data_IF_400016155639
#
_entry.id   IF_400016155639
#
_cell.length_a   1.000
_cell.length_b   1.000
_cell.length_c   1.000
_cell.angle_alpha   90.00
_cell.angle_beta   90.00
_cell.angle_gamma   90.00
#
_symmetry.space_group_name_H-M   'P 1'
#
loop_
_entity.id
_entity.type
_entity.pdbx_description
1 polymer ?
#
# COMPACT_ATOMS: atom_id res chain seq x y z
N UNK A 1 16.74 -6.12 -12.81
CA UNK A 1 15.50 -5.75 -13.37
C UNK A 1 14.53 -6.22 -12.46
N UNK A 2 14.02 -4.89 -11.47
CA UNK A 2 13.17 -5.46 -10.46
C UNK A 2 11.79 -6.31 -10.74
N UNK A 3 11.30 -7.62 -10.50
CA UNK A 3 9.96 -8.22 -11.48
C UNK A 3 8.98 -7.87 -10.07
N UNK A 4 9.35 -7.25 -8.57
CA UNK A 4 9.07 -6.67 -7.80
C UNK A 4 7.53 -6.10 -8.81
N UNK A 5 8.13 -5.13 -9.57
CA UNK A 5 7.02 -4.09 -9.62
C UNK A 5 6.36 -4.33 -10.78
N UNK A 6 6.28 -5.59 -11.24
CA UNK A 6 6.00 -5.82 -12.50
C UNK A 6 4.80 -6.79 -12.12
N UNK A 7 4.28 -7.41 -11.01
CA UNK A 7 3.00 -7.74 -10.16
C UNK A 7 2.12 -6.41 -10.00
N UNK A 8 2.46 -5.40 -9.66
CA UNK A 8 1.59 -4.26 -9.67
C UNK A 8 0.67 -3.87 -10.73
N UNK A 9 0.45 -4.05 -11.79
CA UNK A 9 0.09 -3.69 -12.89
C UNK A 9 -0.57 -4.74 -13.50
N UNK A 10 -1.11 -6.17 -13.17
CA UNK A 10 -1.79 -7.00 -13.43
C UNK A 10 -2.41 -7.37 -12.65
N UNK A 11 -3.80 -6.36 -12.45
CA UNK A 11 -5.42 -6.50 -11.92
C UNK A 11 -6.14 -5.57 -12.97
N UNK A 12 -6.11 -5.60 -14.32
CA UNK A 12 -7.40 -5.05 -14.69
C UNK A 12 -8.47 -5.53 -15.63
N UNK A 13 -9.20 -5.58 -14.38
CA UNK A 13 -10.96 -5.78 -14.82
C UNK A 13 -12.07 -5.31 -13.91
N UNK A 14 -12.20 -3.66 -14.53
CA UNK A 14 -13.55 -2.75 -14.36
C UNK A 14 -13.87 -1.97 -12.80
N UNK A 15 -12.63 -1.53 -12.73
CA UNK A 15 -12.51 -0.14 -11.99
C UNK A 15 -12.46 1.54 -12.74
N UNK A 16 -13.19 2.02 -13.10
CA UNK A 16 -13.42 3.20 -13.81
C UNK A 16 -12.10 4.36 -13.10
N UNK A 17 -10.87 4.26 -13.72
CA UNK A 17 -9.93 5.06 -13.49
C UNK A 17 -9.73 5.30 -12.48
N UNK A 18 -9.65 4.14 -11.16
CA UNK A 18 -9.27 4.31 -9.63
C UNK A 18 -7.85 4.88 -9.71
N UNK A 19 -7.57 5.58 -9.24
CA UNK A 19 -5.97 6.28 -8.66
C UNK A 19 -5.77 5.17 -7.78
N UNK A 20 -4.67 5.04 -8.46
CA UNK A 20 -3.61 4.18 -7.44
C UNK A 20 -2.84 4.83 -6.91
N UNK A 21 -2.86 5.35 -5.52
CA UNK A 21 -1.60 5.57 -4.48
C UNK A 21 -0.06 5.20 -5.31
N UNK A 22 0.66 5.75 -4.78
CA UNK A 22 2.18 5.57 -5.38
C UNK A 22 2.60 4.63 -3.85
N UNK A 23 3.55 3.34 -4.18
CA UNK A 23 4.16 2.73 -2.98
C UNK A 23 5.63 2.50 -2.95
N UNK A 24 6.23 2.71 -2.01
CA UNK A 24 7.65 2.05 -1.57
C UNK A 24 7.74 1.18 -0.59
N UNK A 25 8.12 0.16 -0.65
CA UNK A 25 8.42 -1.27 -0.07
C UNK A 25 9.92 -1.52 -0.15
N UNK A 26 10.31 -1.27 1.29
CA UNK A 26 11.55 -1.31 1.62
C UNK A 26 11.51 -2.76 2.60
N UNK A 27 12.56 -3.64 2.58
CA UNK A 27 12.81 -4.84 3.27
C UNK A 27 14.38 -4.67 4.47
N UNK A 28 14.18 -5.33 5.54
CA UNK A 28 14.86 -5.04 6.78
C UNK A 28 15.31 -6.81 6.79
N UNK A 29 16.50 -6.53 7.28
CA UNK A 29 16.44 -8.46 8.50
C UNK A 29 15.44 -8.68 8.73
N UNK A 30 14.43 -7.61 9.90
CA UNK A 30 13.34 -7.84 10.95
C UNK A 30 12.24 -7.66 10.22
N UNK A 31 12.20 -6.72 9.15
CA UNK A 31 10.53 -6.45 8.97
C UNK A 31 10.53 -5.31 7.26
N UNK A 32 9.40 -5.84 6.89
CA UNK A 32 9.25 -4.71 5.51
C UNK A 32 8.49 -3.53 6.03
N UNK A 33 9.12 -2.20 5.46
CA UNK A 33 8.90 -1.18 5.42
C UNK A 33 7.77 -0.91 4.54
N UNK A 34 6.23 -0.46 4.81
CA UNK A 34 5.42 -0.02 3.23
C UNK A 34 5.43 1.44 3.84
N UNK A 35 5.49 2.42 2.91
CA UNK A 35 5.18 3.74 2.35
C UNK A 35 3.95 3.74 1.01
N UNK A 36 2.79 4.50 1.45
CA UNK A 36 1.54 4.96 0.63
C UNK A 36 1.43 6.14 0.79
N UNK A 37 1.44 6.94 -0.35
CA UNK A 37 0.91 8.08 -1.29
C UNK A 37 -0.05 8.43 -0.99
N UNK A 38 -0.87 9.14 0.53
CA UNK A 38 -2.33 9.08 0.53
C UNK A 38 -2.25 10.76 0.93
N UNK A 39 -2.27 11.87 -0.06
CA UNK A 39 -2.28 13.30 0.28
C UNK A 39 -3.80 13.75 0.20
N UNK A 40 -4.42 14.53 1.32
CA UNK A 40 -5.62 14.94 1.44
C UNK A 40 -6.63 14.36 1.59
N UNK A 41 -6.17 13.30 2.61
CA UNK A 41 -7.27 12.31 3.10
C UNK A 41 -7.39 12.34 4.91
N UNK A 42 -8.32 11.93 4.95
CA UNK A 42 -8.24 11.42 6.70
C UNK A 42 -7.79 10.20 7.64
N UNK A 43 -7.49 9.83 8.55
CA UNK A 43 -7.01 8.62 9.13
C UNK A 43 -7.81 7.95 8.46
N UNK A 44 -9.34 8.36 9.38
CA UNK A 44 -10.45 7.44 9.32
C UNK A 44 -11.11 6.73 8.14
N UNK A 45 -10.72 7.77 7.01
CA UNK A 45 -11.09 7.57 5.60
C UNK A 45 -9.99 6.55 4.64
N UNK A 46 -9.35 5.77 5.25
CA UNK A 46 -8.00 4.92 4.99
C UNK A 46 -8.34 3.53 5.68
N UNK A 47 -8.63 2.56 4.46
CA UNK A 47 -9.20 1.24 5.35
C UNK A 47 -7.58 0.19 5.22
N UNK A 48 -7.06 0.25 6.27
CA UNK A 48 -5.75 -1.50 5.45
C UNK A 48 -5.52 -2.71 6.48
N UNK A 49 -6.09 -3.37 5.43
CA UNK A 49 -6.24 -5.18 6.19
C UNK A 49 -4.55 -5.94 5.82
N UNK A 50 -3.75 -6.23 6.37
CA UNK A 50 -2.99 -7.33 6.49
C UNK A 50 -3.00 -8.56 6.62
N UNK A 51 -2.98 -9.36 5.84
CA UNK A 51 -2.64 -10.98 5.88
C UNK A 51 -1.28 -11.16 5.76
N UNK A 52 -0.76 -12.77 6.24
CA UNK A 52 0.26 -13.24 5.62
C UNK A 52 1.19 -12.83 5.01
N UNK A 53 0.96 -12.50 3.97
CA UNK A 53 1.24 -12.48 2.60
C UNK A 53 0.63 -11.39 1.48
N UNK A 54 0.10 -10.28 1.83
CA UNK A 54 -0.53 -9.15 1.21
C UNK A 54 -1.23 -8.37 2.16
N UNK A 55 -1.15 -6.67 1.33
CA UNK A 55 -1.68 -6.15 2.27
C UNK A 55 -2.79 -5.43 1.48
N UNK A 56 -3.88 -4.69 1.79
CA UNK A 56 -4.82 -3.71 1.02
C UNK A 56 -4.68 -3.60 1.74
N UNK A 57 -5.24 -1.93 1.03
CA UNK A 57 -5.58 -0.77 1.11
C UNK A 57 -6.33 -0.11 0.35
N UNK A 58 -7.34 0.80 0.93
CA UNK A 58 -8.64 1.23 0.40
C UNK A 58 -9.17 2.45 0.79
N UNK A 59 -9.63 3.44 -0.01
CA UNK A 59 -10.01 4.22 0.37
C UNK A 59 -11.08 5.40 -0.66
N UNK A 60 -11.39 6.78 -0.44
CA UNK A 60 -11.56 7.88 -0.89
C UNK A 60 -11.03 8.68 -0.90
N UNK A 61 -11.07 9.63 -1.82
CA UNK A 61 -10.28 10.94 -1.91
C UNK A 61 -11.61 11.72 -2.89
N UNK A 62 -12.39 12.27 -2.02
CA UNK A 62 -13.32 13.65 -2.32
C UNK A 62 -12.48 14.48 -3.25
N UNK A 63 -13.63 14.77 -3.93
CA UNK A 63 -13.46 16.02 -4.66
C UNK A 63 -14.02 16.85 -3.62
N UNK A 64 -13.83 18.29 -3.39
CA UNK A 64 -14.52 19.48 -2.37
C UNK A 64 -14.97 20.03 -3.95
N UNK A 65 -16.57 20.25 -3.80
CA UNK A 65 -17.35 20.96 -4.70
C UNK A 65 -17.54 22.21 -3.71
N UNK A 66 -16.97 23.27 -4.59
CA UNK A 66 -17.53 24.53 -3.79
C UNK A 66 -18.76 24.56 -4.62
N UNK A 67 -19.91 24.76 -3.99
CA UNK A 67 -21.03 25.45 -4.31
C UNK A 67 -21.35 26.65 -4.31
N UNK A 68 -20.98 27.61 -4.43
CA UNK A 68 -20.74 29.14 -4.59
C UNK A 68 -19.75 29.42 -5.24
N UNK A 69 -19.49 29.64 -6.92
CA UNK A 69 -18.81 30.79 -7.53
C UNK A 69 -17.97 30.10 -8.83
N UNK A 70 -18.65 30.72 -9.65
CA UNK A 70 -18.53 31.14 -11.07
C UNK A 70 -16.63 30.95 -11.29
N UNK A 71 -16.18 29.81 -11.97
CA UNK A 71 -14.81 29.84 -12.95
C UNK A 71 -15.06 28.10 -13.63
N UNK A 72 -14.38 27.67 -14.46
CA UNK A 72 -13.65 26.74 -14.58
C UNK A 72 -12.43 25.94 -14.24
N UNK A 73 -12.35 24.78 -13.41
CA UNK A 73 -11.76 23.90 -12.59
C UNK A 73 -10.98 23.50 -13.38
N UNK A 74 -9.96 23.15 -13.48
CA UNK A 74 -8.78 22.39 -14.48
C UNK A 74 -8.11 21.97 -13.24
N UNK A 75 -8.10 20.44 -13.23
CA UNK A 75 -7.30 19.80 -11.67
C UNK A 75 -6.79 18.81 -12.88
N UNK A 76 -5.77 18.31 -11.90
CA UNK A 76 -4.70 17.13 -12.43
C UNK A 76 -4.61 16.42 -11.11
N UNK A 77 -5.45 16.49 -10.03
CA UNK A 77 -5.29 15.85 -8.88
C UNK A 77 -6.72 14.54 -9.31
N UNK A 78 -6.49 13.38 -8.66
CA UNK A 78 -7.18 12.24 -8.63
C UNK A 78 -7.79 12.39 -7.70
N UNK A 79 -9.49 11.82 -8.30
CA UNK A 79 -10.28 11.76 -6.79
C UNK A 79 -11.37 10.30 -7.36
N UNK A 80 -12.15 9.66 -6.15
CA UNK A 80 -12.42 8.69 -6.87
C UNK A 80 -12.01 8.25 -5.40
N UNK A 81 -12.53 6.67 -5.51
CA UNK A 81 -12.19 5.40 -4.81
C UNK A 81 -10.75 4.58 -5.15
N UNK A 82 -10.25 4.50 -4.44
CA UNK A 82 -8.89 3.53 -4.48
C UNK A 82 -9.04 2.15 -3.66
N UNK A 83 -8.63 1.12 -4.48
CA UNK A 83 -8.19 0.04 -3.82
C UNK A 83 -7.15 -0.60 -4.45
N UNK A 84 -5.86 -0.62 -3.28
CA UNK A 84 -4.61 -1.40 -3.70
C UNK A 84 -4.11 -2.58 -3.18
N UNK A 85 -3.84 -4.15 -3.68
CA UNK A 85 -3.46 -4.85 -3.06
C UNK A 85 -1.80 -4.81 -3.60
N UNK A 86 -1.10 -5.18 -2.85
CA UNK A 86 0.61 -5.45 -2.59
C UNK A 86 1.05 -6.83 -1.61
N UNK A 87 0.78 -7.40 -2.91
CA UNK A 87 1.63 -9.16 -2.18
C UNK A 87 3.10 -8.18 -1.82
N UNK A 88 3.45 -9.72 -0.60
CA UNK A 88 4.14 -9.33 0.36
C UNK A 88 5.67 -10.44 -0.25
N UNK A 89 6.88 -9.94 -0.79
CA UNK A 89 8.18 -10.47 -0.84
C UNK A 89 8.12 -11.81 0.23
N UNK A 90 7.94 -11.87 1.55
CA UNK A 90 7.93 -12.56 2.61
C UNK A 90 6.84 -12.66 3.32
N UNK A 91 6.56 -13.24 4.46
CA UNK A 91 5.28 -13.44 5.18
C UNK A 91 6.09 -12.89 6.40
N UNK A 92 4.95 -12.13 6.84
CA UNK A 92 4.57 -11.20 8.16
C UNK A 92 3.60 -11.78 9.57
N UNK A 93 4.14 -11.15 10.34
CA UNK A 93 3.32 -11.29 11.82
C UNK A 93 2.20 -10.36 11.50
N UNK A 94 1.48 -10.25 10.98
CA UNK A 94 0.37 -9.60 10.77
C UNK A 94 -0.76 -8.81 11.93
N UNK A 95 -0.47 -10.10 12.86
CA UNK A 95 -1.39 -9.62 14.17
C UNK A 95 0.01 -8.52 15.51
N UNK A 96 0.97 -7.92 14.66
CA UNK A 96 1.90 -7.58 15.05
C UNK A 96 1.98 -6.33 13.93
N UNK A 97 1.64 -5.70 13.24
CA UNK A 97 1.77 -4.20 12.36
C UNK A 97 1.79 -3.31 12.96
N UNK A 98 2.25 -2.32 12.84
CA UNK A 98 2.42 -0.90 13.30
C UNK A 98 1.91 0.26 12.16
N UNK A 99 1.08 1.27 12.27
CA UNK A 99 0.91 2.20 11.22
C UNK A 99 0.76 3.31 11.74
N UNK A 100 1.50 4.61 10.97
CA UNK A 100 1.45 5.87 11.59
C UNK A 100 0.64 6.22 9.64
N UNK A 101 0.27 7.52 10.10
CA UNK A 101 -0.06 8.58 8.82
C UNK A 101 0.42 10.18 9.79
N UNK A 102 0.91 10.40 8.58
CA UNK A 102 1.78 11.67 8.80
C UNK A 102 1.68 12.04 7.45
N UNK A 103 1.65 13.42 7.61
CA UNK A 103 2.22 14.34 5.85
C UNK A 103 1.51 13.56 4.72
N UNK A 104 0.39 13.16 4.68
CA UNK A 104 0.34 12.33 3.87
C UNK A 104 0.36 11.13 3.41
N UNK A 105 1.41 10.56 4.10
CA UNK A 105 2.13 9.40 3.55
C UNK A 105 1.59 8.03 5.13
N UNK A 106 0.92 6.83 4.29
CA UNK A 106 1.10 6.02 5.39
C UNK A 106 2.17 5.13 5.51
N UNK A 107 2.72 4.53 6.34
CA UNK A 107 3.63 4.26 6.84
C UNK A 107 3.15 3.13 8.03
N UNK A 108 3.75 1.68 7.20
CA UNK A 108 3.10 0.39 7.56
C UNK A 108 5.10 -0.35 8.25
N UNK A 109 5.09 -0.72 9.51
CA UNK A 109 6.13 -1.33 9.74
C UNK A 109 5.56 -2.76 9.80
N UNK A 110 5.91 -4.04 9.17
CA UNK A 110 5.41 -5.34 9.23
C UNK A 110 6.71 -6.23 9.43
N UNK A 111 6.78 -6.81 10.97
CA UNK A 111 7.78 -7.66 11.10
C UNK A 111 7.09 -8.87 10.48
N UNK A 112 8.93 -9.72 10.26
CA UNK A 112 8.48 -11.10 9.65
C UNK A 112 8.17 -11.93 10.56
N UNK A 113 7.69 -12.87 9.71
CA UNK A 113 7.28 -14.12 10.46
C UNK A 113 8.81 -14.47 10.87
N UNK A 114 8.52 -15.34 12.24
CA UNK A 114 9.92 -16.15 13.05
C UNK A 114 10.00 -17.01 12.00
N UNK A 115 9.48 -18.01 11.33
CA UNK A 115 10.65 -18.63 10.37
C UNK A 115 10.86 -18.35 9.12
N UNK A 116 10.64 -16.75 8.82
CA UNK A 116 11.72 -16.40 7.56
C UNK A 116 12.40 -15.23 8.16
N UNK A 117 12.81 -15.14 9.67
CA UNK A 117 14.07 -14.06 10.08
C UNK A 117 15.07 -14.97 9.52
N UNK A 118 15.45 -16.58 9.91
CA UNK A 118 16.37 -17.52 9.67
C UNK A 118 16.64 -18.47 8.52
N UNK A 119 16.44 -18.19 7.42
CA UNK A 119 16.20 -19.09 6.17
C UNK A 119 17.69 -19.31 5.48
N UNK A 120 18.54 -19.67 6.95
CA UNK A 120 19.40 -20.24 5.94
C UNK A 120 19.54 -22.01 6.22
N UNK A 121 19.34 -22.45 5.10
CA UNK A 121 19.06 -24.12 5.61
C UNK A 121 20.51 -24.93 4.67
N UNK A 122 21.45 -25.53 5.38
CA UNK A 122 21.98 -26.00 5.14
C UNK A 122 21.78 -26.97 4.16
N UNK A 123 21.83 -27.50 2.94
CA UNK A 123 22.02 -28.13 1.69
C UNK A 123 22.82 -29.12 1.81
N UNK A 124 22.78 -30.62 2.71
CA UNK A 124 23.31 -31.85 1.97
C UNK A 124 23.23 -32.44 0.70
N UNK A 125 24.54 -32.37 -0.34
CA UNK A 125 24.76 -32.57 -1.37
C UNK A 125 24.83 -34.08 -1.35
N UNK A 126 24.28 -34.86 -2.13
CA UNK A 126 24.22 -36.88 -2.15
C UNK A 126 25.78 -36.71 -3.59
#
# INVERSE_FOLDING_TARGET
>A
MNHLFDSLTTTSEDVGSAFVPAAELQETPEALHLKLEVPGMNREDIDVQVTADSIAISGERKLERHTEEKGVTRSEFRYGKFRRVIPLPIRVQNTNVHGEYKDGILSLTLPKAEEEKNRVVKVDLA
#
